data_IF_751597238158
#
_entry.id   IF_751597238158
#
_cell.length_a   1.000
_cell.length_b   1.000
_cell.length_c   1.000
_cell.angle_alpha   90.00
_cell.angle_beta   90.00
_cell.angle_gamma   90.00
#
_symmetry.space_group_name_H-M   'P 1'
#
loop_
_entity.id
_entity.type
_entity.pdbx_description
1 polymer ?
#
# COMPACT_ATOMS: atom_id res chain seq x y z
N UNK A 1 7.58 -36.95 3.85
CA UNK A 1 6.47 -35.68 3.55
C UNK A 1 7.38 -34.61 3.07
N UNK A 2 8.11 -34.40 3.43
CA UNK A 2 8.77 -32.61 2.71
C UNK A 2 9.30 -33.34 0.77
N UNK A 3 9.71 -34.35 0.90
CA UNK A 3 10.02 -35.10 -0.46
C UNK A 3 9.35 -35.21 -1.50
N UNK A 4 7.95 -35.50 -0.93
CA UNK A 4 6.56 -35.61 -1.43
C UNK A 4 5.93 -34.39 -2.03
N UNK A 5 6.07 -33.82 -1.18
CA UNK A 5 5.75 -31.69 -1.28
C UNK A 5 6.60 -31.42 -1.91
N UNK A 6 7.59 -31.33 -2.41
CA UNK A 6 8.75 -30.66 -3.20
C UNK A 6 8.45 -31.57 -4.43
N UNK A 7 8.11 -32.71 -4.43
CA UNK A 7 7.73 -33.74 -5.71
C UNK A 7 6.69 -33.24 -6.44
N UNK A 8 5.41 -32.73 -5.74
CA UNK A 8 4.48 -32.47 -6.04
C UNK A 8 4.57 -31.15 -6.77
N UNK A 9 5.08 -30.13 -6.32
CA UNK A 9 5.23 -28.84 -7.02
C UNK A 9 6.35 -28.68 -8.23
N UNK A 10 6.99 -29.65 -8.41
CA UNK A 10 8.15 -30.43 -9.16
C UNK A 10 7.49 -30.78 -10.63
N UNK A 11 5.97 -31.91 -9.98
CA UNK A 11 5.44 -32.61 -10.55
C UNK A 11 4.32 -31.67 -11.82
N UNK A 12 3.78 -30.48 -11.04
CA UNK A 12 2.57 -29.02 -11.44
C UNK A 12 3.98 -28.54 -12.22
N UNK A 13 4.95 -28.08 -11.98
CA UNK A 13 5.97 -27.25 -12.78
C UNK A 13 6.48 -27.80 -14.21
N UNK A 14 6.27 -29.04 -14.05
CA UNK A 14 6.59 -29.59 -15.24
C UNK A 14 5.52 -30.19 -16.05
N UNK A 15 3.60 -30.32 -15.67
CA UNK A 15 2.83 -30.75 -16.54
C UNK A 15 2.31 -29.82 -16.73
N UNK A 16 2.13 -28.26 -16.35
CA UNK A 16 0.99 -27.19 -16.47
C UNK A 16 2.09 -26.26 -17.17
N UNK A 17 2.62 -26.41 -18.20
CA UNK A 17 3.37 -25.13 -18.65
C UNK A 17 2.27 -23.58 -19.02
N UNK A 18 1.39 -23.72 -19.27
CA UNK A 18 1.03 -22.49 -19.40
C UNK A 18 0.76 -21.28 -17.93
N UNK A 19 0.74 -22.26 -17.06
CA UNK A 19 0.69 -21.46 -15.63
C UNK A 19 2.18 -20.03 -15.91
N UNK A 20 1.57 -18.87 -15.13
CA UNK A 20 2.43 -18.48 -14.91
C UNK A 20 3.19 -17.93 -13.70
N UNK A 21 2.96 -18.49 -12.71
CA UNK A 21 3.35 -19.25 -11.48
C UNK A 21 2.26 -19.98 -10.66
N UNK A 22 3.41 -20.71 -8.98
CA UNK A 22 2.61 -21.90 -8.59
C UNK A 22 3.04 -20.96 -7.09
N UNK A 23 1.66 -20.81 -6.41
CA UNK A 23 1.53 -20.56 -4.84
C UNK A 23 1.50 -21.21 -3.84
N UNK A 24 2.09 -21.33 -2.79
CA UNK A 24 2.29 -22.20 -2.03
C UNK A 24 1.08 -21.30 -0.65
N UNK A 25 -0.06 -22.02 -0.95
CA UNK A 25 -1.09 -21.34 0.25
C UNK A 25 -0.85 -22.78 1.36
N UNK A 26 -1.14 -22.04 2.65
CA UNK A 26 -0.79 -22.20 4.21
C UNK A 26 0.32 -21.85 4.46
N UNK A 27 0.24 -20.87 5.49
CA UNK A 27 1.04 -19.87 6.65
C UNK A 27 1.64 -21.67 7.00
N UNK A 28 3.12 -21.92 7.12
CA UNK A 28 3.35 -22.49 7.49
C UNK A 28 3.83 -22.57 9.55
N UNK A 29 2.87 -23.12 10.10
CA UNK A 29 1.91 -22.44 11.66
C UNK A 29 3.04 -23.90 12.05
N UNK A 30 4.14 -23.33 12.63
CA UNK A 30 4.13 -24.33 13.99
C UNK A 30 4.53 -23.58 15.21
N UNK A 31 3.49 -24.01 16.61
CA UNK A 31 3.73 -23.52 17.43
C UNK A 31 4.74 -24.98 18.12
N UNK A 32 5.70 -24.46 19.17
CA UNK A 32 6.72 -24.83 19.23
C UNK A 32 6.73 -26.43 19.09
N UNK A 33 7.31 -26.97 18.10
CA UNK A 33 7.02 -28.66 17.84
C UNK A 33 8.39 -29.57 19.44
N UNK A 34 7.31 -30.14 19.66
CA UNK A 34 8.12 -31.74 20.52
C UNK A 34 8.50 -32.96 20.00
N UNK A 35 7.89 -32.67 18.51
CA UNK A 35 8.16 -34.35 18.04
C UNK A 35 9.56 -34.49 17.87
N UNK A 36 9.67 -36.21 18.36
CA UNK A 36 10.72 -36.94 17.87
C UNK A 36 12.03 -36.35 17.47
N UNK A 37 11.40 -35.87 15.77
CA UNK A 37 12.70 -35.37 15.08
C UNK A 37 13.36 -33.91 15.78
N UNK A 38 12.33 -33.13 15.69
CA UNK A 38 13.00 -32.09 16.62
C UNK A 38 13.51 -31.64 17.76
N UNK A 39 13.00 -32.78 18.79
CA UNK A 39 14.00 -32.96 20.07
C UNK A 39 15.08 -33.43 19.64
N UNK A 40 15.42 -34.32 18.65
CA UNK A 40 16.81 -35.35 18.33
C UNK A 40 17.65 -33.97 18.30
N UNK A 41 17.26 -33.11 16.82
CA UNK A 41 18.08 -32.03 16.24
C UNK A 41 18.69 -30.83 17.36
N UNK A 42 17.70 -30.90 18.61
CA UNK A 42 17.76 -29.80 19.02
C UNK A 42 19.03 -30.45 20.07
N UNK A 43 18.74 -31.36 20.65
CA UNK A 43 19.48 -32.26 21.10
C UNK A 43 21.23 -31.95 20.58
N UNK A 44 21.25 -32.62 19.23
CA UNK A 44 22.73 -32.47 18.23
C UNK A 44 22.86 -31.08 18.19
N UNK A 45 22.20 -30.23 17.88
CA UNK A 45 22.37 -28.56 17.75
C UNK A 45 22.84 -27.93 19.42
N UNK A 46 22.49 -28.25 20.58
CA UNK A 46 22.75 -27.98 22.00
C UNK A 46 23.03 -28.63 22.52
N UNK A 47 24.33 -29.53 22.31
CA UNK A 47 25.33 -29.90 23.23
C UNK A 47 24.68 -30.90 24.57
N UNK A 48 23.45 -31.95 23.88
CA UNK A 48 22.73 -32.41 24.55
C UNK A 48 21.07 -32.01 25.03
N UNK A 49 21.14 -30.73 24.87
CA UNK A 49 19.94 -30.22 25.36
C UNK A 49 18.65 -30.93 25.46
N UNK A 50 18.12 -31.29 26.47
CA UNK A 50 16.65 -31.96 25.68
C UNK A 50 15.61 -31.65 26.17
N UNK A 51 14.73 -30.78 25.31
CA UNK A 51 13.43 -30.41 25.69
C UNK A 51 12.32 -30.93 25.86
N UNK A 52 12.47 -32.44 26.40
CA UNK A 52 11.32 -33.40 26.34
C UNK A 52 10.49 -32.55 27.94
N UNK A 53 9.60 -32.09 27.94
CA UNK A 53 8.24 -32.10 29.23
C UNK A 53 9.19 -30.64 29.44
N UNK A 54 9.89 -29.83 28.93
CA UNK A 54 10.36 -28.37 29.32
C UNK A 54 9.40 -27.78 28.51
N UNK A 55 8.84 -26.51 28.72
CA UNK A 55 8.17 -25.18 28.66
C UNK A 55 8.52 -24.11 29.22
N UNK A 56 8.60 -23.16 28.24
CA UNK A 56 8.64 -21.61 28.85
C UNK A 56 7.47 -20.94 29.11
N UNK A 57 6.42 -21.59 28.88
CA UNK A 57 5.13 -20.86 28.92
C UNK A 57 4.52 -20.35 30.19
N UNK A 58 5.20 -20.73 31.36
CA UNK A 58 4.66 -19.91 32.44
C UNK A 58 5.47 -18.72 32.47
N UNK A 59 6.53 -18.10 31.68
CA UNK A 59 7.14 -16.83 31.55
C UNK A 59 6.32 -15.90 30.61
N UNK A 60 5.59 -15.23 31.12
CA UNK A 60 4.46 -14.26 30.36
C UNK A 60 4.88 -13.77 29.15
N UNK A 61 6.58 -13.35 29.23
CA UNK A 61 7.30 -13.07 28.39
C UNK A 61 7.53 -13.57 26.75
N UNK A 62 7.55 -15.27 27.18
CA UNK A 62 7.29 -15.94 26.17
C UNK A 62 5.83 -16.85 25.54
N UNK A 63 5.04 -16.06 26.57
CA UNK A 63 3.90 -16.64 25.75
C UNK A 63 3.60 -15.63 24.25
N UNK A 64 3.35 -15.81 23.03
CA UNK A 64 3.15 -15.41 21.79
C UNK A 64 4.07 -15.44 21.63
N UNK A 65 5.59 -15.87 21.98
CA UNK A 65 7.25 -15.98 21.35
C UNK A 65 7.17 -16.65 20.40
N UNK A 66 7.85 -16.11 19.42
CA UNK A 66 7.86 -17.09 17.99
C UNK A 66 9.51 -17.00 17.51
N UNK A 67 9.88 -17.67 16.20
CA UNK A 67 10.88 -17.61 15.40
C UNK A 67 11.46 -16.28 15.31
N UNK A 68 10.78 -15.13 15.42
CA UNK A 68 11.17 -13.80 15.45
C UNK A 68 11.19 -13.44 16.36
N UNK A 69 12.31 -12.96 17.25
CA UNK A 69 12.78 -12.03 18.57
C UNK A 69 12.06 -12.19 19.72
N UNK A 70 12.22 -14.37 19.98
CA UNK A 70 12.23 -14.63 20.90
C UNK A 70 14.03 -14.93 22.06
N UNK A 71 13.73 -13.71 22.73
CA UNK A 71 14.59 -13.96 23.82
C UNK A 71 15.39 -15.06 24.49
N UNK A 72 16.26 -15.01 24.56
CA UNK A 72 17.43 -16.53 24.63
C UNK A 72 17.34 -16.73 25.69
N UNK A 73 17.51 -15.45 26.91
CA UNK A 73 17.53 -15.32 27.94
C UNK A 73 16.26 -15.92 29.01
N UNK A 74 15.36 -15.21 28.57
CA UNK A 74 13.92 -15.40 29.23
C UNK A 74 13.24 -16.47 28.57
N UNK A 75 13.75 -17.11 27.46
CA UNK A 75 12.35 -18.20 27.01
C UNK A 75 13.40 -19.13 26.14
N UNK A 76 14.37 -19.48 27.14
CA UNK A 76 15.96 -20.34 26.68
C UNK A 76 15.02 -22.06 25.78
N UNK A 77 13.73 -22.27 26.26
CA UNK A 77 13.42 -23.27 25.69
C UNK A 77 12.82 -23.16 24.46
N UNK A 78 12.08 -22.31 23.90
CA UNK A 78 11.00 -22.16 23.23
C UNK A 78 12.59 -21.48 21.98
N UNK A 79 13.02 -20.79 22.44
CA UNK A 79 14.35 -20.15 21.13
C UNK A 79 15.06 -21.16 20.75
N UNK A 80 15.96 -22.39 21.02
CA UNK A 80 16.31 -23.69 20.45
C UNK A 80 15.26 -24.30 19.99
N UNK A 81 13.81 -24.27 20.41
CA UNK A 81 13.11 -25.11 19.23
C UNK A 81 13.05 -23.97 18.25
N UNK A 82 12.47 -22.98 18.20
CA UNK A 82 12.66 -22.21 16.78
C UNK A 82 13.69 -22.23 15.83
N UNK A 83 14.93 -21.94 16.58
CA UNK A 83 15.92 -22.36 15.85
C UNK A 83 16.37 -23.19 15.15
N UNK A 84 15.97 -24.33 15.43
CA UNK A 84 15.54 -25.68 14.71
C UNK A 84 14.93 -25.60 13.90
N UNK A 85 13.76 -25.65 14.05
CA UNK A 85 12.71 -24.83 13.31
C UNK A 85 12.76 -24.25 12.23
N UNK A 86 13.46 -23.42 12.61
CA UNK A 86 14.15 -22.49 11.36
C UNK A 86 14.71 -23.34 10.46
N UNK A 87 15.72 -23.90 10.85
CA UNK A 87 16.92 -24.86 9.95
C UNK A 87 15.67 -25.57 9.19
N UNK A 88 14.93 -26.38 9.64
CA UNK A 88 14.23 -27.56 9.32
C UNK A 88 13.19 -26.61 7.92
N UNK A 89 12.70 -25.18 8.11
CA UNK A 89 12.24 -25.19 6.84
C UNK A 89 13.10 -24.70 5.78
N UNK A 90 14.30 -24.13 6.14
CA UNK A 90 15.42 -23.80 5.25
C UNK A 90 15.66 -24.81 4.66
N UNK A 91 15.66 -26.11 4.83
CA UNK A 91 15.61 -27.30 4.09
C UNK A 91 15.23 -27.78 3.16
N UNK A 92 13.36 -27.64 4.05
CA UNK A 92 12.11 -27.83 2.89
C UNK A 92 12.29 -26.86 1.78
N UNK A 93 12.36 -25.58 2.16
CA UNK A 93 12.33 -24.82 0.81
C UNK A 93 13.14 -24.86 -0.22
N UNK A 94 14.36 -24.85 0.47
CA UNK A 94 16.04 -25.68 -0.92
C UNK A 94 15.22 -26.55 -1.06
N UNK A 95 14.24 -27.90 -0.83
CA UNK A 95 13.62 -28.99 -1.81
C UNK A 95 13.00 -28.82 -2.76
N UNK A 96 12.35 -27.64 -2.27
CA UNK A 96 11.44 -27.07 -3.17
C UNK A 96 11.24 -26.58 -4.39
N UNK A 97 12.80 -25.37 -4.21
CA UNK A 97 13.25 -24.39 -4.88
C UNK A 97 13.82 -25.38 -6.24
N UNK A 98 14.78 -26.30 -5.36
CA UNK A 98 15.74 -27.33 -6.34
C UNK A 98 14.20 -28.37 -7.36
N UNK A 99 13.32 -28.80 -7.14
CA UNK A 99 12.49 -29.61 -7.16
C UNK A 99 11.72 -28.67 -8.42
N UNK A 100 11.20 -27.74 -8.26
CA UNK A 100 10.71 -26.52 -8.91
C UNK A 100 11.65 -26.24 -10.40
N UNK A 101 12.74 -25.94 -9.38
CA UNK A 101 13.90 -25.75 -11.16
C UNK A 101 13.94 -26.56 -12.31
N UNK A 102 14.39 -27.43 -11.42
CA UNK A 102 14.56 -29.14 -12.06
C UNK A 102 13.46 -29.16 -13.25
N UNK A 103 12.62 -28.98 -12.83
CA UNK A 103 11.19 -29.61 -13.92
C UNK A 103 10.12 -28.68 -14.48
N UNK A 104 10.56 -27.23 -14.27
CA UNK A 104 10.31 -25.81 -15.24
C UNK A 104 9.64 -26.33 -16.75
N UNK A 105 8.68 -26.62 -16.90
CA UNK A 105 8.43 -27.03 -18.22
C UNK A 105 8.18 -25.21 -19.01
N UNK A 106 7.94 -24.08 -18.56
CA UNK A 106 7.82 -22.76 -18.64
C UNK A 106 8.80 -22.46 -17.98
N UNK A 107 9.71 -21.90 -18.80
CA UNK A 107 10.80 -20.84 -18.12
C UNK A 107 10.88 -19.77 -17.05
N UNK A 108 9.70 -18.95 -18.07
CA UNK A 108 9.35 -17.70 -16.98
C UNK A 108 8.48 -18.09 -15.80
N UNK A 109 8.20 -19.58 -15.38
CA UNK A 109 7.06 -19.63 -14.17
C UNK A 109 7.87 -19.59 -13.44
N UNK A 110 6.65 -18.52 -12.04
CA UNK A 110 7.22 -18.42 -10.96
C UNK A 110 7.03 -18.50 -9.61
N UNK A 111 7.50 -19.15 -8.69
CA UNK A 111 6.89 -19.80 -7.40
C UNK A 111 7.03 -18.81 -5.83
N UNK A 112 6.09 -19.06 -5.40
CA UNK A 112 5.81 -17.73 -4.27
C UNK A 112 5.25 -18.93 -3.13
N UNK A 113 4.98 -18.07 -2.00
CA UNK A 113 4.47 -18.61 -0.73
C UNK A 113 3.95 -17.14 0.22
N UNK A 114 3.31 -17.94 1.12
CA UNK A 114 2.76 -16.58 1.78
C UNK A 114 3.68 -16.47 3.25
N UNK A 115 4.09 -15.06 3.37
CA UNK A 115 4.97 -14.65 4.32
C UNK A 115 3.99 -14.49 5.58
N UNK A 116 4.69 -14.27 7.11
CA UNK A 116 4.61 -14.05 8.35
C UNK A 116 3.79 -12.74 8.15
N UNK A 117 2.12 -12.84 8.88
CA UNK A 117 1.55 -11.76 9.86
C UNK A 117 2.04 -11.36 10.90
N UNK A 118 1.49 -9.88 11.03
CA UNK A 118 1.74 -9.21 12.18
C UNK A 118 1.09 -9.59 13.33
N UNK A 119 0.34 -10.44 13.57
CA UNK A 119 -0.85 -10.62 14.75
C UNK A 119 -0.10 -11.47 15.49
N UNK A 120 0.84 -12.99 14.65
CA UNK A 120 1.22 -13.69 15.29
C UNK A 120 2.63 -14.06 14.90
N UNK A 121 3.68 -14.37 15.06
CA UNK A 121 4.99 -14.74 13.68
C UNK A 121 4.96 -16.29 14.08
N UNK A 122 4.35 -16.61 14.05
CA UNK A 122 3.72 -18.10 14.16
C UNK A 122 2.54 -18.24 12.75
N UNK A 123 2.82 -17.50 11.64
CA UNK A 123 1.93 -17.48 10.43
C UNK A 123 3.07 -17.34 8.85
N UNK A 124 4.22 -18.18 9.33
CA UNK A 124 4.68 -18.19 7.50
C UNK A 124 6.18 -18.20 7.94
N UNK A 125 7.07 -18.55 7.17
CA UNK A 125 8.50 -18.32 7.23
C UNK A 125 8.98 -17.18 6.88
N UNK A 126 10.03 -16.67 7.54
CA UNK A 126 10.29 -15.54 7.68
C UNK A 126 11.48 -15.20 6.43
N UNK A 127 11.32 -14.75 5.26
CA UNK A 127 12.47 -14.19 4.05
C UNK A 127 13.36 -13.79 4.17
N UNK A 128 13.36 -13.35 5.77
CA UNK A 128 15.13 -12.53 6.29
C UNK A 128 15.65 -13.40 6.21
N UNK A 129 15.41 -14.90 6.83
CA UNK A 129 16.15 -16.08 6.92
C UNK A 129 16.37 -17.04 5.51
N UNK A 130 16.22 -16.58 4.71
CA UNK A 130 16.46 -17.26 3.23
C UNK A 130 18.08 -16.78 2.80
N UNK A 131 18.52 -17.33 2.50
CA UNK A 131 19.77 -17.17 1.07
C UNK A 131 19.46 -16.88 0.51
N UNK A 132 19.83 -16.67 -0.79
CA UNK A 132 19.98 -15.75 -2.55
C UNK A 132 19.39 -17.54 -3.43
N UNK A 133 20.16 -19.10 -2.48
CA UNK A 133 19.52 -19.98 -3.21
C UNK A 133 18.62 -20.73 -2.51
N UNK A 134 17.60 -20.01 -1.60
CA UNK A 134 16.44 -21.06 -1.10
C UNK A 134 15.42 -19.50 -1.48
N UNK A 135 15.27 -18.48 -1.56
CA UNK A 135 14.48 -17.38 -2.35
C UNK A 135 13.47 -17.88 -3.01
N UNK A 136 11.92 -17.89 -2.84
CA UNK A 136 11.09 -17.78 -3.77
C UNK A 136 11.46 -16.72 -4.62
N UNK A 137 10.62 -16.23 -6.01
CA UNK A 137 10.65 -15.32 -6.90
C UNK A 137 9.78 -14.05 -6.10
N UNK A 138 8.88 -14.53 -5.44
CA UNK A 138 7.75 -13.80 -4.31
C UNK A 138 7.37 -14.18 -3.03
N UNK A 139 7.37 -13.42 -2.48
CA UNK A 139 6.51 -13.50 -1.11
C UNK A 139 5.44 -12.92 -1.08
N UNK A 140 3.85 -13.32 -0.20
CA UNK A 140 2.68 -13.12 0.13
C UNK A 140 3.18 -12.00 1.28
N UNK A 141 3.08 -11.03 2.26
CA UNK A 141 2.94 -10.80 3.01
C UNK A 141 1.47 -10.44 3.63
N UNK A 142 1.12 -11.15 4.74
CA UNK A 142 -0.40 -10.84 4.72
C UNK A 142 -0.70 -9.60 5.64
N UNK A 143 -0.93 -8.64 5.49
CA UNK A 143 -1.44 -7.53 6.32
C UNK A 143 -3.36 -7.53 6.53
N UNK A 144 -2.97 -8.25 7.85
CA UNK A 144 -4.36 -8.24 8.09
C UNK A 144 -4.49 -6.82 9.01
N UNK A 145 -5.49 -5.78 9.00
CA UNK A 145 -5.86 -4.82 9.01
C UNK A 145 -7.59 -4.66 9.73
N UNK A 146 -7.34 -4.05 11.05
CA UNK A 146 -8.46 -3.54 11.69
C UNK A 146 -8.65 -1.97 11.01
N UNK A 147 -7.35 -1.35 10.46
CA UNK A 147 -7.18 0.14 10.49
C UNK A 147 -6.51 0.44 9.21
N UNK A 148 -6.61 1.40 8.84
CA UNK A 148 -5.56 2.75 7.95
C UNK A 148 -3.93 2.29 8.27
N UNK A 149 -4.01 3.02 9.52
CA UNK A 149 -2.75 3.06 10.26
C UNK A 149 -1.65 1.89 10.56
N UNK A 150 -2.77 0.62 10.84
CA UNK A 150 -2.09 -0.85 10.83
C UNK A 150 -1.54 -1.19 9.82
N UNK A 151 -2.31 -1.15 8.11
CA UNK A 151 -2.23 -1.18 7.24
C UNK A 151 -0.83 -0.70 6.83
N UNK A 152 -0.63 0.79 6.81
CA UNK A 152 0.73 1.78 6.42
C UNK A 152 2.12 0.62 7.38
N UNK A 153 1.61 0.76 8.62
CA UNK A 153 3.35 0.64 9.57
C UNK A 153 3.26 -1.11 9.32
N UNK A 154 2.12 -1.86 8.79
CA UNK A 154 2.67 -3.09 7.82
C UNK A 154 3.84 -3.15 6.66
N UNK A 155 3.15 -2.15 5.80
CA UNK A 155 4.00 -2.34 4.74
C UNK A 155 5.40 -1.38 4.98
N UNK A 156 5.45 -0.55 5.61
CA UNK A 156 6.88 0.20 6.26
C UNK A 156 8.08 -0.60 6.62
N UNK A 157 7.25 -1.86 7.06
CA UNK A 157 7.90 -3.15 8.49
C UNK A 157 8.25 -3.61 7.13
N UNK A 158 7.60 -4.69 5.95
CA UNK A 158 7.92 -5.20 5.19
C UNK A 158 9.11 -4.60 4.46
N UNK A 159 8.89 -3.23 4.06
CA UNK A 159 9.75 -2.68 3.42
C UNK A 159 11.24 -2.85 3.73
N UNK A 160 10.97 -1.89 5.19
CA UNK A 160 12.43 -1.82 5.76
C UNK A 160 13.41 -3.39 6.19
N UNK A 161 12.52 -4.86 6.90
CA UNK A 161 13.23 -6.07 7.08
C UNK A 161 13.55 -6.95 5.60
N UNK A 162 13.02 -6.64 4.46
CA UNK A 162 13.44 -7.44 3.42
C UNK A 162 13.76 -6.86 1.85
N UNK A 163 14.69 -5.49 2.69
CA UNK A 163 14.93 -4.66 1.37
C UNK A 163 15.60 -5.43 -0.11
N UNK A 164 15.75 -6.31 -0.01
CA UNK A 164 16.55 -7.10 -1.00
C UNK A 164 15.46 -8.20 -1.90
N UNK A 165 14.32 -8.61 -1.09
CA UNK A 165 13.63 -9.39 -1.31
C UNK A 165 12.86 -9.20 -2.36
N UNK A 166 12.02 -9.65 -3.61
CA UNK A 166 10.78 -9.14 -3.80
C UNK A 166 9.44 -9.85 -2.91
N UNK A 167 9.18 -8.82 -2.39
CA UNK A 167 7.96 -9.13 -1.77
C UNK A 167 6.25 -8.31 -1.98
N UNK A 168 5.46 -8.81 -2.52
CA UNK A 168 3.98 -8.65 -2.70
C UNK A 168 3.20 -8.49 -1.31
N UNK A 169 2.93 -7.16 -1.04
CA UNK A 169 1.89 -7.09 -0.02
C UNK A 169 0.51 -7.47 -0.23
N UNK A 170 0.14 -8.65 0.56
CA UNK A 170 -1.55 -8.70 0.34
C UNK A 170 -1.93 -8.35 1.12
N UNK A 171 -3.38 -7.89 0.98
CA UNK A 171 -4.01 -7.19 2.49
C UNK A 171 -5.28 -7.91 2.30
N UNK A 172 -5.69 -8.64 3.38
CA UNK A 172 -6.65 -9.66 3.76
C UNK A 172 -7.39 -8.44 4.45
N UNK A 173 -8.90 -8.47 4.12
CA UNK A 173 -10.25 -7.92 4.42
C UNK A 173 -10.35 -8.79 5.57
N UNK A 174 -10.05 -9.05 6.79
CA UNK A 174 -10.39 -9.55 7.73
C UNK A 174 -11.04 -8.78 8.51
N UNK A 175 -12.23 -9.23 9.39
CA UNK A 175 -13.63 -9.06 10.14
C UNK A 175 -13.90 -7.18 10.17
N UNK A 176 -13.51 -6.71 8.91
CA UNK A 176 -14.18 -5.16 9.10
C UNK A 176 -15.16 -5.03 8.17
N UNK A 177 -15.20 -6.53 7.49
CA UNK A 177 -16.02 -6.52 6.28
C UNK A 177 -17.74 -6.36 6.67
N UNK A 178 -17.93 -6.13 7.96
CA UNK A 178 -19.45 -5.68 8.78
C UNK A 178 -19.61 -4.41 8.50
N UNK A 179 -18.33 -3.48 8.50
CA UNK A 179 -19.58 -2.13 8.06
C UNK A 179 -19.10 -1.52 6.80
N UNK A 180 -20.21 -0.90 5.93
CA UNK A 180 -20.26 -0.24 4.81
C UNK A 180 -19.12 0.76 4.77
N UNK A 181 -19.08 1.83 5.00
CA UNK A 181 -18.75 2.95 5.34
C UNK A 181 -16.70 2.75 5.48
N UNK A 182 -16.44 1.83 6.39
CA UNK A 182 -14.86 1.20 6.19
C UNK A 182 -14.26 0.79 4.98
N UNK A 183 -15.41 0.48 4.29
CA UNK A 183 -14.45 -0.05 2.89
C UNK A 183 -14.18 0.84 1.82
N UNK A 184 -14.61 2.34 1.58
CA UNK A 184 -14.18 3.31 0.57
C UNK A 184 -13.12 3.61 0.84
N UNK A 185 -12.72 4.20 2.37
CA UNK A 185 -11.66 4.87 2.79
C UNK A 185 -10.35 3.96 3.01
N UNK A 186 -10.52 2.53 2.87
CA UNK A 186 -9.09 1.60 3.23
C UNK A 186 -9.19 1.36 1.84
N UNK A 187 -9.90 1.16 1.15
CA UNK A 187 -9.81 1.15 -0.62
C UNK A 187 -9.12 2.40 -1.22
N UNK A 188 -9.43 3.43 -1.05
CA UNK A 188 -8.47 4.53 -1.17
C UNK A 188 -7.09 4.25 -0.39
N UNK A 189 -6.64 4.11 0.31
CA UNK A 189 -5.63 3.88 0.80
C UNK A 189 -5.00 2.32 0.60
N UNK A 190 -5.47 1.23 -0.19
CA UNK A 190 -4.60 0.47 -0.83
C UNK A 190 -4.34 1.01 -1.69
N UNK A 191 -5.15 1.89 -2.83
CA UNK A 191 -4.53 2.53 -3.96
C UNK A 191 -3.53 3.08 -4.15
N UNK A 192 -3.69 4.07 -2.51
CA UNK A 192 -2.25 5.14 -2.27
C UNK A 192 -1.51 3.99 -2.08
N UNK A 193 -0.71 2.58 -1.55
CA UNK A 193 -0.02 2.01 -1.23
C UNK A 193 1.44 2.05 -1.91
N UNK A 194 0.98 2.04 -3.44
CA UNK A 194 2.03 1.99 -4.18
C UNK A 194 2.96 3.24 -3.88
N UNK A 195 2.19 4.69 -3.41
CA UNK A 195 3.21 5.97 -2.36
C UNK A 195 3.79 5.45 -1.16
N UNK A 196 3.88 4.41 -0.76
CA UNK A 196 4.66 3.63 0.10
C UNK A 196 5.97 2.87 0.18
N UNK A 197 6.20 3.71 -1.26
CA UNK A 197 7.53 2.94 -1.98
C UNK A 197 8.55 1.19 -1.56
N UNK A 198 7.39 0.40 -1.40
CA UNK A 198 7.97 -0.34 -2.24
C UNK A 198 8.40 -1.14 -3.53
N UNK A 199 8.41 -2.32 -4.06
CA UNK A 199 8.28 -2.85 -5.16
C UNK A 199 8.05 -4.07 -5.05
N UNK A 200 6.22 -3.30 -4.58
CA UNK A 200 5.58 -3.87 -4.44
C UNK A 200 4.30 -4.17 -5.89
N UNK A 201 4.88 -5.14 -6.24
CA UNK A 201 4.32 -5.50 -7.88
C UNK A 201 2.59 -5.95 -7.99
N UNK A 202 2.04 -6.22 -7.12
CA UNK A 202 0.74 -6.40 -7.25
C UNK A 202 0.32 -6.26 -5.44
N UNK A 203 -1.22 -6.06 -5.23
CA UNK A 203 -1.70 -6.65 -4.23
C UNK A 203 -2.86 -6.97 -4.34
N UNK A 204 -3.10 -8.07 -3.75
CA UNK A 204 -4.35 -8.96 -3.70
C UNK A 204 -5.23 -8.29 -1.98
N UNK A 205 -6.65 -8.78 -2.64
CA UNK A 205 -7.38 -8.52 -1.59
C UNK A 205 -8.34 -9.62 -1.57
N UNK A 206 -8.58 -9.75 -0.29
CA UNK A 206 -9.46 -10.85 -0.25
C UNK A 206 -10.48 -10.45 0.68
N UNK A 207 -12.20 -10.54 -0.01
CA UNK A 207 -13.16 -10.27 0.49
C UNK A 207 -13.89 -11.65 1.20
N UNK A 208 -14.47 -11.40 2.38
CA UNK A 208 -15.28 -11.97 2.84
C UNK A 208 -16.63 -12.22 2.46
N UNK A 209 -17.34 -13.24 1.45
CA UNK A 209 -18.91 -13.05 0.73
C UNK A 209 -18.41 -12.00 -0.41
N UNK A 210 -19.52 -12.34 -1.89
CA UNK A 210 -19.29 -11.40 -2.59
C UNK A 210 -19.47 -9.97 -2.57
N UNK A 211 -18.91 -9.24 -3.24
CA UNK A 211 -18.64 -7.78 -3.28
C UNK A 211 -18.97 -7.07 -4.14
N UNK A 212 -19.06 -6.08 -4.86
CA UNK A 212 -19.00 -5.40 -5.80
C UNK A 212 -17.69 -4.32 -6.12
N UNK A 213 -16.63 -4.66 -6.49
CA UNK A 213 -15.50 -3.54 -6.33
C UNK A 213 -15.23 -2.96 -7.86
N UNK A 214 -15.33 -1.82 -7.64
CA UNK A 214 -14.77 -1.15 -9.30
C UNK A 214 -15.99 -1.58 -10.36
N UNK A 215 -17.39 -1.77 -10.04
CA UNK A 215 -17.54 -2.71 -11.55
C UNK A 215 -17.40 -4.17 -10.97
N UNK A 216 -16.27 -4.29 -10.27
CA UNK A 216 -15.92 -6.07 -10.60
C UNK A 216 -16.95 -7.01 -9.40
N UNK A 217 -17.38 -7.75 -9.55
CA UNK A 217 -17.69 -9.09 -8.45
C UNK A 217 -16.78 -9.35 -7.99
N UNK A 218 -16.26 -9.21 -7.02
CA UNK A 218 -15.04 -9.88 -5.73
C UNK A 218 -16.15 -11.03 -5.32
N UNK A 219 -16.06 -12.15 -5.84
CA UNK A 219 -17.24 -13.44 -4.59
C UNK A 219 -15.54 -13.81 -4.17
N UNK A 220 -15.93 -14.64 -3.18
CA UNK A 220 -15.46 -15.17 -2.23
C UNK A 220 -14.20 -15.79 -2.86
N UNK A 221 -13.04 -15.56 -2.69
CA UNK A 221 -11.73 -15.97 -3.16
C UNK A 221 -10.62 -14.74 -3.30
N UNK A 222 -9.78 -14.44 -3.86
CA UNK A 222 -8.59 -14.18 -3.78
C UNK A 222 -8.29 -13.79 -5.31
N UNK A 223 -8.84 -12.14 -5.30
CA UNK A 223 -8.83 -11.86 -6.37
C UNK A 223 -7.55 -10.82 -6.93
N UNK A 224 -7.35 -11.39 -8.04
CA UNK A 224 -5.95 -10.82 -8.62
C UNK A 224 -6.00 -8.92 -9.12
N UNK A 225 -6.12 -8.42 -8.24
CA UNK A 225 -6.17 -6.41 -9.01
C UNK A 225 -4.85 -6.47 -9.57
N UNK A 226 -4.94 -6.76 -10.65
CA UNK A 226 -3.73 -6.32 -11.51
C UNK A 226 -3.27 -5.17 -11.16
N UNK A 227 -1.61 -4.52 -11.37
CA UNK A 227 -1.00 -3.87 -10.76
C UNK A 227 -1.65 -2.10 -11.44
N UNK A 228 -1.76 -2.13 -12.80
CA UNK A 228 -2.86 -1.47 -13.20
C UNK A 228 -4.11 -0.94 -12.99
N UNK A 229 -4.83 -2.00 -12.42
CA UNK A 229 -6.08 -1.78 -11.84
C UNK A 229 -6.05 -0.88 -10.18
N UNK A 230 -4.99 -1.03 -9.57
CA UNK A 230 -4.58 -0.14 -8.38
C UNK A 230 -3.51 0.87 -8.13
N UNK A 231 -2.34 0.47 -8.60
CA UNK A 231 -1.42 1.47 -9.04
C UNK A 231 -1.56 2.44 -10.08
N UNK A 232 -2.25 3.42 -10.37
CA UNK A 232 -2.28 4.51 -11.49
C UNK A 232 -3.33 5.12 -11.63
N UNK A 233 -4.76 4.23 -10.73
CA UNK A 233 -5.55 5.47 -10.72
C UNK A 233 -6.51 5.65 -9.04
N UNK A 234 -6.09 6.34 -9.04
CA UNK A 234 -6.56 7.28 -8.09
C UNK A 234 -8.04 7.76 -8.22
N UNK A 235 -9.25 7.50 -7.93
CA UNK A 235 -10.49 7.16 -7.95
C UNK A 235 -10.59 8.26 -7.37
N UNK A 236 -10.07 9.52 -6.89
CA UNK A 236 -10.16 10.88 -6.26
C UNK A 236 -9.39 11.66 -7.56
N UNK A 237 -10.19 12.06 -7.83
CA UNK A 237 -9.74 13.85 -8.46
C UNK A 237 -9.27 14.55 -7.94
N UNK A 238 -7.89 14.82 -7.62
CA UNK A 238 -7.18 16.10 -6.79
C UNK A 238 -8.00 17.36 -7.08
N UNK A 239 -8.28 17.55 -6.35
CA UNK A 239 -8.49 19.30 -5.76
C UNK A 239 -7.91 20.26 -6.99
N UNK A 240 -8.53 21.00 -7.36
CA UNK A 240 -7.98 22.33 -8.37
C UNK A 240 -6.89 23.32 -7.58
N UNK A 241 -5.91 23.47 -8.19
CA UNK A 241 -4.91 24.71 -7.77
C UNK A 241 -5.53 26.25 -8.09
N UNK A 242 -4.83 27.34 -7.46
CA UNK A 242 -4.83 28.74 -8.09
C UNK A 242 -3.75 29.02 -8.02
N UNK A 243 -3.69 29.34 -9.15
CA UNK A 243 -1.84 30.43 -9.25
C UNK A 243 -1.71 31.70 -8.51
N UNK A 244 -2.55 31.90 -8.15
CA UNK A 244 -2.38 33.25 -6.98
C UNK A 244 -3.79 33.26 -6.36
N UNK A 245 -3.10 32.85 -4.97
CA UNK A 245 -4.09 33.07 -3.55
C UNK A 245 -5.31 33.94 -3.45
N UNK A 246 -5.89 33.68 -2.62
CA UNK A 246 -7.05 34.81 -2.71
C UNK A 246 -6.91 35.99 -1.59
N UNK A 247 -7.31 37.04 -1.76
CA UNK A 247 -6.95 38.22 -1.31
C UNK A 247 -7.41 40.00 -1.52
N UNK A 248 -6.64 40.93 -1.38
CA UNK A 248 -7.08 41.90 -2.40
C UNK A 248 -5.75 42.46 -2.63
N UNK A 249 -6.45 42.67 -3.98
CA UNK A 249 -5.20 43.19 -5.12
C UNK A 249 -5.80 44.78 -5.40
N UNK A 250 -4.44 45.54 -6.09
CA UNK A 250 -4.68 46.80 -6.63
C UNK A 250 -5.27 47.11 -7.83
N UNK A 251 -4.58 45.94 -8.51
CA UNK A 251 -5.18 45.15 -10.41
C UNK A 251 -5.93 44.32 -10.42
N UNK A 252 -6.01 44.13 -11.78
CA UNK A 252 -6.29 42.78 -12.28
C UNK A 252 -5.74 41.71 -12.19
N UNK A 253 -6.10 40.56 -11.48
CA UNK A 253 -5.40 39.39 -11.75
C UNK A 253 -5.55 38.40 -12.47
N UNK A 254 -4.82 37.65 -12.90
CA UNK A 254 -5.04 36.51 -14.56
C UNK A 254 -4.70 35.17 -13.69
N UNK A 255 -5.98 34.43 -13.04
CA UNK A 255 -5.91 33.49 -12.69
C UNK A 255 -5.72 32.25 -13.37
N UNK A 256 -4.45 31.02 -13.23
CA UNK A 256 -4.71 29.93 -13.48
C UNK A 256 -4.92 29.03 -12.81
N UNK A 257 -5.72 27.45 -13.12
CA UNK A 257 -6.25 26.85 -12.84
C UNK A 257 -5.56 25.74 -12.75
N UNK A 258 -5.12 24.85 -12.03
CA UNK A 258 -4.53 23.29 -12.28
C UNK A 258 -5.10 22.37 -11.51
N UNK A 259 -4.59 21.41 -12.11
CA UNK A 259 -4.79 20.14 -11.22
C UNK A 259 -3.64 18.67 -11.67
N UNK A 260 -3.40 18.10 -10.70
CA UNK A 260 -2.31 16.86 -10.97
C UNK A 260 -3.06 15.85 -11.76
N UNK A 261 -3.94 15.85 -11.25
CA UNK A 261 -4.98 14.72 -11.88
C UNK A 261 -4.85 14.68 -13.72
N UNK A 262 -4.17 13.72 -14.01
CA UNK A 262 -4.00 13.57 -15.44
C UNK A 262 -5.42 13.28 -16.47
N UNK A 263 -5.94 13.99 -17.06
CA UNK A 263 -7.03 13.84 -17.61
C UNK A 263 -8.08 14.26 -17.35
N UNK A 264 -8.23 15.05 -16.10
CA UNK A 264 -9.78 15.60 -15.16
C UNK A 264 -10.03 16.82 -16.28
N UNK A 265 -11.11 16.73 -16.55
CA UNK A 265 -11.98 18.38 -16.99
C UNK A 265 -11.84 19.26 -15.83
N UNK A 266 -11.70 20.19 -15.78
CA UNK A 266 -12.03 21.37 -14.76
C UNK A 266 -12.82 22.25 -15.52
N UNK A 267 -13.68 22.36 -14.23
CA UNK A 267 -14.78 23.24 -14.43
C UNK A 267 -14.74 24.47 -13.62
N UNK A 268 -15.19 25.73 -13.97
CA UNK A 268 -15.22 26.62 -12.83
C UNK A 268 -16.44 27.73 -12.73
N UNK A 269 -16.56 28.52 -11.53
CA UNK A 269 -17.65 29.60 -11.47
C UNK A 269 -16.83 30.42 -10.66
N UNK A 270 -17.09 32.07 -11.15
CA UNK A 270 -17.21 33.29 -10.95
C UNK A 270 -17.81 33.89 -9.98
N UNK A 271 -19.52 33.30 -9.53
CA UNK A 271 -19.96 33.79 -9.17
C UNK A 271 -20.18 33.40 -8.04
N UNK A 272 -19.24 32.46 -7.49
CA UNK A 272 -19.59 31.65 -5.86
C UNK A 272 -20.61 30.82 -6.00
N UNK A 273 -20.97 30.60 -7.14
CA UNK A 273 -22.10 28.98 -7.17
C UNK A 273 -21.30 27.87 -7.46
N UNK A 274 -21.82 26.63 -7.13
CA UNK A 274 -21.00 25.42 -7.14
C UNK A 274 -20.90 25.03 -8.33
N UNK A 275 -19.82 24.88 -9.07
CA UNK A 275 -19.13 24.30 -10.26
C UNK A 275 -20.21 22.68 -10.81
N UNK A 276 -21.18 22.88 -11.49
CA UNK A 276 -21.60 21.49 -12.28
C UNK A 276 -21.27 20.73 -13.57
N UNK A 277 -21.72 19.98 -13.98
CA UNK A 277 -21.23 19.33 -15.40
C UNK A 277 -21.52 20.39 -16.38
N UNK A 278 -22.62 21.41 -16.33
CA UNK A 278 -22.95 22.39 -17.49
C UNK A 278 -22.25 23.76 -17.33
N UNK A 279 -21.63 23.92 -15.97
CA UNK A 279 -20.33 25.20 -15.78
C UNK A 279 -19.18 25.31 -16.98
N UNK A 280 -18.66 26.02 -17.02
CA UNK A 280 -17.72 26.39 -18.10
C UNK A 280 -16.31 26.10 -18.34
N UNK A 281 -15.91 24.67 -18.94
CA UNK A 281 -14.21 24.35 -19.13
C UNK A 281 -13.18 25.29 -19.00
N UNK A 282 -12.43 25.13 -17.99
CA UNK A 282 -11.44 25.73 -17.84
C UNK A 282 -10.09 25.39 -19.13
N UNK A 283 -9.87 26.24 -19.39
CA UNK A 283 -8.72 26.38 -20.92
C UNK A 283 -7.94 27.36 -21.03
N UNK A 284 -8.03 28.29 -20.71
CA UNK A 284 -7.36 29.82 -20.68
C UNK A 284 -7.22 30.19 -19.50
N UNK A 285 -6.60 31.05 -18.51
CA UNK A 285 -6.47 31.98 -17.56
C UNK A 285 -7.64 32.90 -17.65
N UNK A 286 -8.17 32.80 -16.41
CA UNK A 286 -9.46 33.43 -15.92
C UNK A 286 -8.61 34.86 -15.84
N UNK A 287 -9.35 36.06 -16.47
CA UNK A 287 -9.01 37.95 -15.73
C UNK A 287 -10.28 37.74 -14.59
N UNK A 288 -9.78 38.27 -13.80
CA UNK A 288 -10.40 38.76 -12.68
C UNK A 288 -10.29 40.48 -12.26
N UNK A 289 -10.94 41.17 -12.47
CA UNK A 289 -11.03 42.53 -12.83
C UNK A 289 -12.09 43.62 -11.71
N UNK A 290 -12.80 42.52 -10.84
CA UNK A 290 -13.26 42.82 -9.97
C UNK A 290 -13.83 42.35 -8.69
N UNK A 291 -14.47 42.53 -7.48
CA UNK A 291 -14.80 41.53 -6.38
C UNK A 291 -15.66 39.76 -7.21
N UNK A 292 -14.73 39.01 -7.06
CA UNK A 292 -15.38 37.52 -7.40
C UNK A 292 -14.87 36.47 -6.50
N UNK A 293 -15.94 35.72 -6.53
CA UNK A 293 -15.53 34.60 -5.65
C UNK A 293 -15.77 33.68 -7.15
N UNK A 294 -14.19 32.88 -6.83
CA UNK A 294 -13.81 31.73 -7.70
C UNK A 294 -14.13 30.61 -7.56
N UNK A 295 -14.91 29.74 -7.67
CA UNK A 295 -14.83 27.89 -7.56
C UNK A 295 -14.39 27.23 -8.55
N UNK A 296 -13.61 26.14 -8.09
CA UNK A 296 -13.08 25.47 -9.60
C UNK A 296 -13.94 23.42 -8.92
N UNK A 297 -14.07 23.17 -9.67
CA UNK A 297 -13.59 21.30 -8.96
C UNK A 297 -13.26 20.61 -10.40
N UNK A 298 -13.49 19.29 -10.47
CA UNK A 298 -12.24 18.17 -11.41
C UNK A 298 -12.98 17.20 -12.17
N UNK A 299 -12.92 17.10 -12.82
CA UNK A 299 -14.50 15.88 -13.04
C UNK A 299 -13.25 14.64 -14.18
N UNK A 300 -14.11 13.81 -14.04
CA UNK A 300 -13.41 12.68 -15.30
C UNK A 300 -14.66 12.01 -15.44
N UNK A 301 -14.89 11.16 -16.43
CA UNK A 301 -15.93 10.21 -16.80
C UNK A 301 -16.36 8.72 -15.79
N UNK A 302 -15.26 8.42 -15.37
CA UNK A 302 -15.15 7.29 -14.56
C UNK A 302 -14.93 7.31 -13.13
N UNK A 303 -14.77 8.48 -12.50
CA UNK A 303 -14.67 8.98 -11.15
C UNK A 303 -15.51 9.79 -10.35
N UNK A 304 -15.58 10.04 -9.08
CA UNK A 304 -16.47 10.99 -8.46
C UNK A 304 -15.69 12.88 -8.82
N UNK A 305 -16.36 13.85 -9.03
CA UNK A 305 -15.89 14.67 -8.82
C UNK A 305 -15.06 14.70 -7.81
N UNK A 306 -14.02 16.31 -7.76
CA UNK A 306 -12.45 16.49 -6.83
C UNK A 306 -13.79 17.56 -5.56
N UNK A 307 -13.27 17.71 -4.66
CA UNK A 307 -13.64 18.80 -3.43
C UNK A 307 -13.84 19.74 -4.25
N UNK A 308 -14.47 20.81 -3.82
CA UNK A 308 -14.47 22.13 -4.48
C UNK A 308 -13.52 22.79 -4.14
N UNK A 309 -12.49 23.24 -4.45
CA UNK A 309 -11.72 24.61 -4.24
C UNK A 309 -12.25 25.98 -4.87
N UNK A 310 -12.23 26.71 -3.56
CA UNK A 310 -13.12 28.52 -3.38
C UNK A 310 -11.89 29.36 -3.34
N UNK A 311 -11.64 30.26 -3.68
CA UNK A 311 -11.03 32.06 -3.38
C UNK A 311 -12.21 33.01 -3.85
N UNK A 312 -11.57 33.84 -2.82
CA UNK A 312 -12.10 35.22 -2.77
C UNK A 312 -11.05 36.52 -3.54
N UNK A 313 -11.64 37.27 -4.59
CA UNK A 313 -10.40 37.93 -4.85
C UNK A 313 -11.40 39.18 -5.22
N UNK A 314 -10.86 40.15 -4.00
CA UNK A 314 -11.23 41.61 -4.25
C UNK A 314 -9.96 42.81 -4.56
N UNK A 315 -10.74 42.95 -5.96
CA UNK A 315 -10.28 44.06 -6.42
C UNK A 315 -10.83 45.89 -5.77
N UNK A 316 -9.35 46.15 -5.40
CA UNK A 316 -9.56 47.32 -4.79
C UNK A 316 -8.44 48.35 -5.25
N UNK A 317 -9.12 48.93 -6.69
CA UNK A 317 -8.15 50.02 -7.85
C UNK A 317 -7.97 51.10 -6.66
N UNK A 318 -6.88 51.74 -6.64
CA UNK A 318 -7.18 53.31 -5.80
C UNK A 318 -7.78 53.92 -6.44
N UNK A 319 -8.49 54.67 -6.33
CA UNK A 319 -8.85 55.57 -7.14
C UNK A 319 -8.14 57.12 -6.95
N UNK A 320 -7.24 57.17 -8.21
CA UNK A 320 -6.80 58.35 -7.98
C UNK A 320 -7.05 59.18 -8.08
N UNK A 321 -7.72 60.26 -7.34
CA UNK A 321 -8.22 61.46 -7.28
C UNK A 321 -7.64 62.56 -8.09
N UNK A 322 -8.40 62.21 -9.22
CA UNK A 322 -8.51 63.56 -10.40
C UNK A 322 -7.56 64.90 -10.13
N UNK A 323 -8.13 65.25 -9.21
CA UNK A 323 -7.51 66.15 -8.22
C UNK A 323 -6.43 66.33 -7.76
N UNK A 324 -5.59 65.07 -7.08
CA UNK A 324 -3.79 64.35 -7.04
C UNK A 324 -3.41 64.74 -8.19
N UNK A 325 -3.93 64.04 -9.33
CA UNK A 325 -2.97 64.57 -10.37
C UNK A 325 -2.91 65.75 -11.27
N UNK A 326 -4.12 66.17 -10.79
CA UNK A 326 -3.81 67.86 -11.38
C UNK A 326 -3.05 68.80 -10.51
N UNK A 327 -2.83 68.47 -9.65
CA UNK A 327 -2.16 69.49 -8.68
C UNK A 327 -0.80 68.60 -8.50
N UNK A 328 -0.21 67.28 -8.97
CA UNK A 328 0.92 67.00 -9.34
C UNK A 328 1.77 67.50 -10.41
N UNK A 329 0.53 67.44 -11.05
CA UNK A 329 1.30 68.15 -12.60
C UNK A 329 1.38 69.71 -12.58
N UNK A 330 0.48 70.69 -11.77
CA UNK A 330 0.42 71.89 -11.60
C UNK A 330 1.87 72.28 -10.37
N UNK A 331 2.34 71.53 -9.85
CA UNK A 331 3.43 71.65 -9.28
C UNK A 331 4.68 71.54 -9.79
N UNK A 332 4.44 70.42 -10.34
CA UNK A 332 5.93 69.98 -11.40
C UNK A 332 5.95 71.27 -12.36
N UNK A 333 5.06 71.75 -13.23
CA UNK A 333 5.44 72.78 -13.58
C UNK A 333 5.12 74.43 -13.14
N UNK A 334 5.40 74.90 -11.98
CA UNK A 334 5.07 75.58 -11.10
C UNK A 334 6.01 75.21 -10.13
N UNK A 335 7.24 74.86 -10.27
CA UNK A 335 8.37 74.38 -9.08
C UNK A 335 8.17 74.41 -7.73
N UNK A 336 6.94 74.00 -7.63
CA UNK A 336 6.18 74.43 -6.02
C UNK A 336 6.16 72.52 -5.34
N UNK A 337 7.79 72.97 -4.44
CA UNK A 337 7.37 71.94 -3.64
C UNK A 337 6.50 71.52 -2.62
#
# INVERSE_FOLDING_TARGET
MQDYEAGLIGFIAKHYPTLDGIHIEEPFYTSQSYSPPIIARVKAKYNGYDITGKSDWDTVACRGSSMLGTDQKLCPTFSKIYDVERDVFIEFFTKIRASFNANKANPNLLLSANAADDYRPVHGFDPRYMSDNNLLDWYVAQINTISLSAFKSGVERVNREVNDIPVVPVSFITWTSIFPDANQAFIDEVSKSCEYGGKAEFIFAYAWRNKIINGITAYEGLHNLSPSSLCGKSTIILTPTFSIPEGTYSSAQNISISTSTTGAIIRYTIDGTTPDETSPIYSIPILISSNTTLKAMAWNKVYTPSAITTATYTISIPTQNFADRIIAIIKYYLNLT
#
